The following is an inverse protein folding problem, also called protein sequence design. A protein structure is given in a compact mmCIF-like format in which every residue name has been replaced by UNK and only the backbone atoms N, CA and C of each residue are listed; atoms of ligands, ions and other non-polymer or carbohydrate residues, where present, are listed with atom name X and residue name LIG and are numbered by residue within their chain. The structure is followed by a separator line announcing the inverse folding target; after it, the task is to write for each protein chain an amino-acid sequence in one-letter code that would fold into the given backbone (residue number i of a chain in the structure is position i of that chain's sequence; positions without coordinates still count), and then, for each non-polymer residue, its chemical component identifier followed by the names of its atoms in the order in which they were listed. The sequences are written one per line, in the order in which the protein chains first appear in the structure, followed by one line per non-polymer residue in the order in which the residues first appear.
data_IF_734309264686
#
_entry.id   IF_734309264686
#
_cell.length_a   1.000
_cell.length_b   1.000
_cell.length_c   1.000
_cell.angle_alpha   90.00
_cell.angle_beta   90.00
_cell.angle_gamma   90.00
#
_symmetry.space_group_name_H-M   'P 1'
#
loop_
_entity.id
_entity.type
_entity.pdbx_description
1 polymer ?
#
# COMPACT_ATOMS: atom_id res chain seq x y z
N UNK A 1 26.05 98.89 -6.27
CA UNK A 1 24.44 98.69 -5.75
C UNK A 1 23.84 97.26 -6.52
N UNK A 2 23.13 96.42 -5.23
CA UNK A 2 22.88 95.19 -5.37
C UNK A 2 23.01 93.77 -5.45
N UNK A 3 23.81 92.84 -4.08
CA UNK A 3 23.26 91.50 -4.53
C UNK A 3 22.15 91.33 -4.90
N UNK A 4 21.45 90.28 -4.79
CA UNK A 4 22.07 88.77 -4.49
C UNK A 4 22.29 87.72 -5.24
N UNK A 5 21.98 86.35 -5.15
CA UNK A 5 21.30 85.38 -3.81
C UNK A 5 22.71 84.50 -3.28
N UNK A 6 22.92 84.19 -2.08
CA UNK A 6 23.11 82.67 -1.84
C UNK A 6 22.39 81.62 -1.92
N UNK A 7 22.54 80.75 -2.77
CA UNK A 7 21.45 79.44 -2.26
C UNK A 7 21.78 78.40 -0.93
N UNK A 8 20.92 78.39 -0.05
CA UNK A 8 21.47 77.58 1.39
C UNK A 8 21.23 75.70 0.97
N UNK A 9 22.29 75.22 0.78
CA UNK A 9 22.09 73.95 1.12
C UNK A 9 21.89 73.21 2.68
N UNK A 10 20.18 73.18 2.83
CA UNK A 10 19.89 72.32 4.40
C UNK A 10 20.57 70.95 4.18
N UNK A 11 21.70 70.58 4.86
CA UNK A 11 21.76 68.84 5.43
C UNK A 11 20.44 68.51 5.79
N UNK A 12 20.02 67.15 5.30
CA UNK A 12 18.99 66.26 5.70
C UNK A 12 19.68 64.73 6.22
N UNK A 13 19.18 64.35 7.59
CA UNK A 13 20.56 63.03 7.86
C UNK A 13 20.23 61.83 7.16
N UNK A 14 20.69 61.11 7.08
CA UNK A 14 20.91 59.80 6.03
C UNK A 14 20.20 58.81 7.21
N UNK A 15 18.98 58.44 7.32
CA UNK A 15 18.29 56.93 8.29
C UNK A 15 18.53 56.26 7.50
N UNK A 16 19.61 55.41 7.61
CA UNK A 16 19.95 53.83 7.07
C UNK A 16 19.00 52.80 7.64
N UNK A 17 17.90 52.42 6.81
CA UNK A 17 17.15 51.67 6.59
C UNK A 17 17.33 50.29 6.88
N UNK A 18 17.89 49.51 6.96
CA UNK A 18 18.20 47.89 7.06
C UNK A 18 16.99 47.21 6.66
N UNK A 19 17.00 47.27 4.80
CA UNK A 19 16.26 46.05 4.61
C UNK A 19 16.79 44.68 4.40
N UNK A 20 15.60 44.32 5.20
CA UNK A 20 16.42 42.81 5.64
C UNK A 20 15.69 41.92 4.15
N UNK A 21 16.64 41.98 3.26
CA UNK A 21 16.19 40.76 2.02
C UNK A 21 15.98 39.37 2.53
N UNK A 22 14.34 39.28 2.83
CA UNK A 22 13.98 37.76 2.60
C UNK A 22 14.52 37.75 0.87
N UNK A 23 14.65 36.20 0.30
CA UNK A 23 14.88 35.82 -0.89
C UNK A 23 13.65 35.41 -1.01
N UNK A 24 12.52 35.96 -1.67
CA UNK A 24 11.68 35.53 -2.68
C UNK A 24 12.48 34.47 -3.91
N UNK A 25 12.08 33.70 -3.75
CA UNK A 25 12.45 32.47 -5.13
C UNK A 25 11.41 32.44 -6.04
N UNK A 26 11.01 33.58 -6.35
CA UNK A 26 10.53 33.16 -7.92
C UNK A 26 11.07 31.99 -8.97
N UNK A 27 9.86 31.22 -8.59
CA UNK A 27 10.33 30.27 -9.76
C UNK A 27 10.20 30.56 -10.93
N UNK A 28 11.01 29.91 -12.57
CA UNK A 28 10.20 30.66 -13.60
C UNK A 28 9.14 30.65 -13.91
N UNK A 29 8.90 31.77 -14.44
CA UNK A 29 7.15 31.90 -15.52
C UNK A 29 6.57 30.65 -15.46
N UNK A 30 5.36 30.27 -15.45
CA UNK A 30 4.29 29.29 -16.10
C UNK A 30 4.48 28.90 -17.21
N UNK A 31 4.35 28.00 -17.96
CA UNK A 31 4.29 27.46 -19.00
C UNK A 31 2.88 27.93 -19.50
N UNK A 32 2.36 28.54 -19.98
CA UNK A 32 1.12 29.27 -20.26
C UNK A 32 0.19 28.37 -20.71
N UNK A 33 -0.88 27.80 -20.10
CA UNK A 33 -1.39 27.10 -21.31
C UNK A 33 -2.10 25.87 -20.86
N UNK A 34 -1.82 25.11 -19.85
CA UNK A 34 -2.25 23.95 -18.94
C UNK A 34 -2.60 24.42 -18.11
N UNK A 35 -4.03 23.89 -17.80
CA UNK A 35 -4.95 24.40 -16.95
C UNK A 35 -4.22 23.38 -15.80
N UNK A 36 -4.61 24.09 -14.90
CA UNK A 36 -4.60 23.30 -13.22
C UNK A 36 -5.62 22.47 -12.93
N UNK A 37 -5.23 20.99 -12.96
CA UNK A 37 -6.36 20.55 -12.61
C UNK A 37 -7.15 20.50 -11.26
N UNK A 38 -6.53 21.47 -10.28
CA UNK A 38 -6.64 22.01 -8.83
C UNK A 38 -6.87 23.26 -8.25
N UNK A 39 -7.78 23.11 -7.20
CA UNK A 39 -7.80 24.88 -7.04
C UNK A 39 -6.66 24.92 -6.36
N UNK A 40 -6.23 26.46 -6.11
CA UNK A 40 -4.36 27.03 -5.75
C UNK A 40 -4.31 26.83 -4.30
N UNK A 41 -5.60 26.26 -3.52
CA UNK A 41 -5.19 26.52 -2.21
C UNK A 41 -6.27 24.72 -1.92
N UNK A 42 -6.00 23.65 -1.02
CA UNK A 42 -6.58 22.84 -0.69
C UNK A 42 -6.42 22.96 0.77
N UNK A 43 -7.39 22.44 1.85
CA UNK A 43 -7.75 22.91 3.36
C UNK A 43 -7.21 23.76 3.79
N UNK A 44 -7.90 25.09 2.91
CA UNK A 44 -6.80 26.27 3.25
C UNK A 44 -5.28 26.92 3.17
N UNK A 45 -4.20 25.54 2.91
CA UNK A 45 -2.73 25.77 3.00
C UNK A 45 -2.70 25.99 1.25
N UNK A 46 -2.00 26.79 0.52
CA UNK A 46 -1.82 27.24 -0.29
C UNK A 46 -0.66 26.25 -0.98
N UNK A 47 -1.01 25.93 -2.36
CA UNK A 47 -0.31 24.70 -3.15
C UNK A 47 0.83 25.30 -4.00
N UNK A 48 1.82 24.70 -3.67
CA UNK A 48 3.04 24.82 -4.79
C UNK A 48 2.90 23.85 -5.76
N UNK A 49 4.02 23.74 -6.43
CA UNK A 49 4.57 22.81 -7.66
C UNK A 49 5.81 22.64 -8.32
N UNK A 50 6.26 21.40 -8.30
CA UNK A 50 7.75 21.09 -8.69
C UNK A 50 7.45 20.26 -9.66
N UNK A 51 7.78 20.04 -11.13
CA UNK A 51 7.88 19.39 -12.31
C UNK A 51 9.41 18.40 -11.88
N UNK A 52 8.95 17.33 -12.59
CA UNK A 52 9.78 16.18 -12.82
C UNK A 52 9.80 15.91 -14.43
N UNK A 53 10.73 14.99 -14.98
CA UNK A 53 10.50 14.41 -16.33
C UNK A 53 9.03 13.92 -16.97
N UNK A 54 8.79 13.33 -16.03
CA UNK A 54 7.28 12.60 -16.52
C UNK A 54 5.97 13.19 -15.56
N UNK A 55 6.09 13.51 -14.44
CA UNK A 55 4.96 14.75 -13.54
C UNK A 55 5.17 15.88 -12.96
N UNK A 56 3.92 16.30 -12.87
CA UNK A 56 4.32 17.80 -12.32
C UNK A 56 3.46 17.42 -10.60
N UNK A 57 4.45 17.58 -9.44
CA UNK A 57 3.94 17.23 -8.27
C UNK A 57 3.63 18.13 -7.42
N UNK A 58 2.06 18.70 -6.87
CA UNK A 58 1.67 19.79 -5.84
C UNK A 58 1.59 19.36 -4.84
N UNK A 59 2.28 20.16 -4.02
CA UNK A 59 2.40 20.08 -2.78
C UNK A 59 2.16 21.14 -1.89
N UNK A 60 1.79 20.88 -0.46
CA UNK A 60 1.51 22.16 0.66
C UNK A 60 3.07 22.52 0.92
N UNK A 61 3.37 23.91 1.43
CA UNK A 61 4.91 24.46 1.82
C UNK A 61 5.79 23.01 2.72
N UNK A 62 5.25 22.59 3.53
CA UNK A 62 6.15 21.39 4.19
C UNK A 62 6.47 20.21 3.59
N UNK A 63 5.56 19.83 2.72
CA UNK A 63 5.95 18.71 1.80
C UNK A 63 6.89 18.74 0.54
N UNK A 64 7.22 19.86 0.63
CA UNK A 64 8.71 20.66 -0.70
C UNK A 64 9.42 19.17 -0.91
N UNK A 65 10.04 18.89 0.23
CA UNK A 65 11.14 17.81 -0.04
C UNK A 65 10.63 16.61 -0.25
N UNK A 66 9.40 16.13 0.35
CA UNK A 66 8.74 15.34 -0.44
C UNK A 66 8.23 15.02 -2.06
N UNK A 67 8.24 16.35 -1.90
CA UNK A 67 7.76 16.56 -3.52
C UNK A 67 8.95 16.17 -4.40
N UNK A 68 9.73 16.72 -4.28
CA UNK A 68 11.01 16.39 -4.94
C UNK A 68 11.46 15.08 -5.18
N UNK A 69 11.49 14.33 -4.17
CA UNK A 69 11.94 13.12 -4.01
C UNK A 69 10.75 11.92 -4.64
N UNK A 70 9.67 12.48 -4.52
CA UNK A 70 8.49 11.51 -5.38
C UNK A 70 8.56 11.79 -6.69
N UNK A 71 8.91 12.90 -7.41
CA UNK A 71 9.35 13.40 -8.74
C UNK A 71 10.76 12.43 -8.87
N UNK A 72 11.58 12.25 -8.45
CA UNK A 72 12.58 11.29 -8.04
C UNK A 72 11.63 9.95 -8.32
N UNK A 73 10.97 9.61 -7.50
CA UNK A 73 10.69 8.45 -7.54
C UNK A 73 9.78 7.84 -9.15
N UNK A 74 9.03 8.92 -8.95
CA UNK A 74 8.51 8.87 -10.21
C UNK A 74 8.72 8.48 -11.73
N UNK A 75 10.03 9.62 -12.00
CA UNK A 75 11.17 9.31 -13.34
C UNK A 75 12.38 7.91 -12.86
N UNK A 76 12.05 7.58 -12.04
CA UNK A 76 12.59 6.08 -11.46
C UNK A 76 12.01 4.98 -11.45
N UNK A 77 10.72 5.21 -11.88
CA UNK A 77 9.96 3.91 -11.95
C UNK A 77 10.38 2.80 -13.06
N UNK A 78 10.52 2.07 -12.71
CA UNK A 78 10.62 0.56 -14.37
C UNK A 78 9.32 0.43 -14.78
N UNK A 79 9.62 0.60 -16.38
CA UNK A 79 8.71 0.33 -16.87
C UNK A 79 7.23 -0.61 -16.56
N UNK A 80 6.18 -0.37 -16.49
CA UNK A 80 4.98 -0.65 -16.76
C UNK A 80 4.92 -1.76 -17.32
N UNK A 81 4.70 -3.44 -17.37
CA UNK A 81 5.18 -4.21 -18.29
C UNK A 81 4.33 -4.39 -18.68
N UNK A 82 4.39 -4.60 -19.95
CA UNK A 82 3.10 -4.69 -21.44
C UNK A 82 2.61 -3.35 -21.67
N UNK A 83 3.31 -2.31 -21.04
CA UNK A 83 3.19 -1.06 -21.80
C UNK A 83 3.95 -0.68 -22.39
N UNK A 84 4.23 0.85 -23.27
CA UNK A 84 5.40 1.25 -23.73
C UNK A 84 5.93 2.25 -22.79
N UNK A 85 7.58 2.30 -22.36
CA UNK A 85 8.17 2.76 -21.69
C UNK A 85 8.21 4.10 -21.17
N UNK A 86 7.31 5.01 -22.42
CA UNK A 86 7.11 6.89 -22.12
C UNK A 86 5.82 6.41 -20.96
N UNK A 87 5.12 5.77 -20.96
CA UNK A 87 3.97 5.76 -20.53
C UNK A 87 3.98 5.37 -19.28
N UNK A 88 3.75 5.83 -17.75
CA UNK A 88 2.76 6.87 -18.36
C UNK A 88 3.52 8.25 -17.95
N UNK A 89 2.85 9.46 -19.13
CA UNK A 89 3.96 10.37 -19.27
C UNK A 89 2.64 11.73 -18.73
N UNK A 90 3.11 12.84 -18.25
CA UNK A 90 2.13 14.21 -18.35
C UNK A 90 1.68 13.88 -17.25
N UNK A 91 1.95 13.68 -16.03
CA UNK A 91 1.39 12.88 -14.82
C UNK A 91 1.24 13.88 -13.77
N UNK A 92 -0.56 14.44 -13.48
CA UNK A 92 -0.42 15.72 -12.43
C UNK A 92 -0.23 14.53 -10.97
N UNK A 93 0.88 14.76 -9.92
CA UNK A 93 0.73 14.06 -8.60
C UNK A 93 0.07 14.99 -7.46
N UNK A 94 -0.30 15.10 -6.52
CA UNK A 94 -0.88 15.71 -5.45
C UNK A 94 -0.47 15.18 -4.20
N UNK A 95 0.18 15.77 -3.23
CA UNK A 95 0.28 15.35 -2.40
C UNK A 95 -0.29 15.75 -0.82
N UNK A 96 -1.77 15.53 -0.37
CA UNK A 96 -2.50 15.50 0.47
C UNK A 96 -2.12 15.70 1.39
N UNK A 97 -1.92 17.17 1.88
CA UNK A 97 -1.21 17.27 3.40
C UNK A 97 -2.51 16.94 4.85
N UNK A 98 -3.43 16.38 4.47
CA UNK A 98 -4.76 16.04 5.52
C UNK A 98 -5.60 15.14 4.56
N UNK A 99 -6.43 14.81 5.63
CA UNK A 99 -7.72 14.12 4.72
C UNK A 99 -8.50 14.86 4.38
N UNK A 100 -8.43 16.03 4.45
CA UNK A 100 -9.72 17.25 4.06
C UNK A 100 -9.22 17.42 2.74
N UNK A 101 -7.81 17.81 2.58
CA UNK A 101 -7.33 18.30 1.62
C UNK A 101 -7.37 16.84 -0.08
N UNK A 102 -6.99 15.36 0.56
CA UNK A 102 -7.12 14.65 0.02
C UNK A 102 -8.86 14.37 -0.57
N UNK A 103 -9.56 14.59 0.37
CA UNK A 103 -11.09 14.39 -0.54
C UNK A 103 -11.39 15.93 -1.34
N UNK A 104 -10.68 17.09 -1.00
CA UNK A 104 -10.91 18.03 -1.74
C UNK A 104 -10.42 18.09 -3.60
N UNK A 105 -8.88 17.72 -3.52
CA UNK A 105 -8.24 16.85 -4.75
C UNK A 105 -9.40 16.50 -5.08
N UNK A 106 -9.68 15.23 -4.70
CA UNK A 106 -10.35 14.10 -5.84
C UNK A 106 -12.18 14.36 -6.04
N UNK A 107 -12.31 15.70 -5.34
CA UNK A 107 -13.68 16.56 -5.32
C UNK A 107 -14.80 15.39 -5.12
N UNK A 108 -14.34 15.49 -3.43
CA UNK A 108 -15.72 14.64 -2.69
C UNK A 108 -15.42 13.60 -2.01
N UNK A 109 -15.98 13.43 -0.98
CA UNK A 109 -15.60 11.86 -0.08
C UNK A 109 -15.91 10.35 -0.73
N UNK A 110 -14.48 10.35 -0.88
CA UNK A 110 -14.57 8.68 -1.14
C UNK A 110 -14.19 7.70 -0.18
N UNK A 111 -14.51 6.41 -0.21
CA UNK A 111 -14.34 5.57 1.16
C UNK A 111 -13.33 5.43 1.93
N UNK A 112 -13.65 4.81 3.00
CA UNK A 112 -12.58 5.34 4.00
C UNK A 112 -11.22 4.53 3.86
N UNK A 113 -10.97 4.39 3.19
CA UNK A 113 -9.55 3.70 2.81
C UNK A 113 -8.55 4.60 1.92
N UNK A 114 -8.00 5.74 2.37
CA UNK A 114 -7.04 6.62 2.34
C UNK A 114 -5.42 5.91 2.07
N UNK A 115 -5.26 5.17 0.93
CA UNK A 115 -3.81 4.76 0.16
C UNK A 115 -3.33 5.85 -0.59
N UNK A 116 -4.01 5.60 -1.78
CA UNK A 116 -4.17 6.40 -2.94
C UNK A 116 -4.87 6.38 -3.73
N UNK A 117 -5.18 7.59 -4.41
CA UNK A 117 -6.10 6.74 -5.86
C UNK A 117 -5.63 7.56 -7.17
N UNK A 118 -5.41 6.89 -8.30
CA UNK A 118 -5.66 7.16 -9.49
C UNK A 118 -6.84 7.99 -10.09
N UNK A 119 -6.95 9.36 -10.79
CA UNK A 119 -8.03 9.95 -11.25
C UNK A 119 -7.52 9.82 -12.79
N UNK A 120 -8.32 8.57 -13.63
CA UNK A 120 -7.56 9.06 -14.80
C UNK A 120 -7.84 9.69 -15.99
N UNK A 121 -8.69 10.31 -16.28
CA UNK A 121 -9.60 11.24 -16.90
C UNK A 121 -8.66 12.48 -16.66
N UNK A 122 -7.60 12.53 -15.57
CA UNK A 122 -7.37 13.79 -15.50
C UNK A 122 -5.73 13.88 -15.41
N UNK A 123 -5.31 12.76 -16.05
CA UNK A 123 -4.25 11.98 -15.73
C UNK A 123 -3.48 12.36 -14.22
N UNK A 124 -4.16 12.45 -13.39
CA UNK A 124 -4.02 12.19 -11.62
C UNK A 124 -4.13 11.38 -11.00
N UNK A 125 -3.01 11.65 -9.83
CA UNK A 125 -2.82 10.94 -8.49
C UNK A 125 -2.94 11.53 -7.39
N UNK A 126 -3.41 11.44 -6.45
CA UNK A 126 -3.26 11.84 -5.10
C UNK A 126 -2.94 10.90 -3.83
N UNK A 127 -1.78 10.99 -3.68
CA UNK A 127 -1.27 10.65 -2.32
C UNK A 127 -1.12 11.45 -1.16
N UNK A 128 -1.65 10.63 -0.20
CA UNK A 128 -1.37 11.26 1.41
C UNK A 128 0.17 11.64 1.64
N UNK A 129 0.46 12.54 2.35
CA UNK A 129 1.55 12.97 3.34
C UNK A 129 1.48 12.80 4.93
N UNK A 130 0.47 12.87 5.17
CA UNK A 130 -0.43 13.27 6.97
C UNK A 130 0.12 12.00 7.41
N UNK A 131 -1.12 11.61 8.67
CA UNK A 131 -1.67 10.61 9.18
C UNK A 131 -1.83 9.61 8.92
N UNK A 132 -0.97 8.69 7.86
CA UNK A 132 -1.33 7.49 6.72
C UNK A 132 0.34 7.04 6.53
N UNK A 133 -0.11 6.16 5.13
CA UNK A 133 1.40 5.58 5.06
C UNK A 133 1.81 6.74 4.67
N UNK A 134 3.61 6.86 4.47
CA UNK A 134 4.03 7.64 3.95
C UNK A 134 4.84 7.56 2.47
N UNK A 135 4.35 8.32 1.50
CA UNK A 135 4.66 8.22 0.67
C UNK A 135 6.16 7.46 -0.39
N UNK A 136 7.25 7.88 0.52
CA UNK A 136 8.40 7.64 0.37
C UNK A 136 8.97 6.25 1.14
N UNK A 137 7.70 5.60 1.77
CA UNK A 137 8.00 4.66 2.30
C UNK A 137 7.84 3.33 1.73
N UNK A 138 7.77 1.78 2.14
CA UNK A 138 8.21 0.65 1.10
C UNK A 138 6.25 0.37 1.12
N UNK A 139 5.38 0.77 1.69
CA UNK A 139 4.33 0.86 1.61
C UNK A 139 3.64 1.77 0.65
N UNK A 140 4.09 2.80 0.56
CA UNK A 140 3.69 4.21 0.19
C UNK A 140 4.21 4.10 -1.48
N UNK A 141 5.51 3.36 -1.74
CA UNK A 141 6.01 3.31 -2.99
C UNK A 141 5.01 1.69 -3.46
N UNK A 142 4.95 1.21 -2.95
CA UNK A 142 3.62 -0.08 -3.80
C UNK A 142 2.31 0.72 -4.17
N UNK A 143 1.65 1.43 -3.22
CA UNK A 143 0.67 2.24 -3.92
C UNK A 143 0.93 3.13 -4.42
N UNK A 144 1.91 4.48 -4.65
CA UNK A 144 2.60 4.56 -5.67
C UNK A 144 2.62 4.13 -7.42
N UNK A 145 3.23 3.37 -7.24
CA UNK A 145 3.02 1.97 -8.52
C UNK A 145 1.81 1.51 -8.80
N UNK A 146 0.94 1.49 -8.01
CA UNK A 146 -0.45 1.00 -7.84
C UNK A 146 -1.59 2.35 -9.26
N UNK A 147 -1.45 3.02 -8.16
CA UNK A 147 -2.06 4.51 -9.21
C UNK A 147 -1.44 4.46 -10.07
N UNK A 148 0.24 5.04 -10.46
CA UNK A 148 1.15 4.79 -11.55
C UNK A 148 0.46 3.20 -12.84
N UNK A 149 0.39 2.82 -12.57
CA UNK A 149 -0.46 1.28 -13.02
C UNK A 149 -1.54 1.52 -13.65
N UNK A 150 -2.63 2.19 -13.05
CA UNK A 150 -4.01 3.13 -13.49
C UNK A 150 -3.48 3.57 -14.53
N UNK A 151 -3.04 5.00 -13.97
CA UNK A 151 -2.62 5.92 -15.39
C UNK A 151 -2.23 5.67 -16.61
N UNK A 152 -1.17 4.81 -16.32
CA UNK A 152 -0.20 3.85 -17.78
C UNK A 152 -1.22 2.94 -18.92
N UNK A 153 -2.24 2.21 -17.78
CA UNK A 153 -3.53 1.77 -18.79
C UNK A 153 -4.28 2.47 -19.41
N UNK A 154 -4.68 3.22 -18.34
CA UNK A 154 -5.77 4.62 -18.93
C UNK A 154 -5.08 5.19 -20.34
N UNK A 155 -3.93 6.22 -20.24
CA UNK A 155 -3.10 6.46 -21.55
C UNK A 155 -2.38 5.49 -22.35
N UNK A 156 -2.89 4.48 -22.77
CA UNK A 156 -2.70 3.39 -23.52
C UNK A 156 -4.23 3.04 -24.28
N UNK A 157 -5.34 2.97 -23.25
CA UNK A 157 -6.03 2.18 -23.78
C UNK A 157 -7.00 3.47 -24.22
N UNK A 158 -6.88 4.58 -23.91
CA UNK A 158 -7.81 5.86 -24.08
C UNK A 158 -9.39 5.69 -23.42
N UNK A 159 -9.99 5.81 -23.95
CA UNK A 159 -11.34 5.87 -23.93
C UNK A 159 -12.40 4.59 -23.65
N UNK A 160 -11.42 3.37 -24.06
CA UNK A 160 -12.02 1.61 -24.33
C UNK A 160 -12.26 1.32 -22.58
N UNK A 161 -13.73 0.84 -22.38
CA UNK A 161 -14.20 0.34 -20.96
C UNK A 161 -13.04 -0.92 -20.58
N UNK A 162 -12.02 -0.53 -19.35
CA UNK A 162 -11.54 -1.64 -18.83
C UNK A 162 -12.37 -2.13 -18.12
N UNK A 163 -12.29 -3.39 -18.23
CA UNK A 163 -13.14 -4.52 -17.04
C UNK A 163 -12.17 -3.87 -15.81
N UNK A 164 -13.55 -3.91 -14.48
CA UNK A 164 -12.15 -3.54 -13.49
C UNK A 164 -11.57 -4.88 -12.45
N UNK A 165 -11.80 -5.67 -12.67
CA UNK A 165 -10.83 -6.91 -12.64
C UNK A 165 -9.60 -6.66 -13.44
N UNK A 166 -9.51 -6.35 -14.25
CA UNK A 166 -8.47 -6.28 -15.08
C UNK A 166 -7.82 -5.00 -14.62
N UNK A 167 -8.01 -3.96 -14.89
CA UNK A 167 -7.50 -2.46 -13.96
C UNK A 167 -6.98 -2.93 -12.37
N UNK A 168 -7.66 -3.48 -11.91
CA UNK A 168 -7.06 -3.63 -10.14
C UNK A 168 -6.19 -4.69 -10.23
N UNK A 169 -6.52 -5.74 -10.89
CA UNK A 169 -5.52 -7.01 -10.71
C UNK A 169 -4.04 -6.49 -11.59
N UNK A 170 -4.44 -5.74 -12.82
CA UNK A 170 -3.11 -5.32 -13.28
C UNK A 170 -2.26 -4.63 -12.74
N UNK A 171 -3.11 -3.29 -12.31
CA UNK A 171 -2.17 -2.61 -10.97
C UNK A 171 -2.05 -3.25 -9.63
N UNK A 172 -2.64 -4.33 -9.25
CA UNK A 172 -1.93 -5.00 -7.90
C UNK A 172 -0.68 -5.71 -8.49
N UNK A 173 -0.58 -6.27 -9.50
CA UNK A 173 0.28 -6.85 -10.09
C UNK A 173 1.96 -5.77 -10.89
N UNK A 174 1.28 -5.08 -11.32
CA UNK A 174 2.29 -4.28 -11.39
C UNK A 174 3.37 -3.35 -10.17
N UNK A 175 2.41 -3.49 -8.36
CA UNK A 175 3.17 -2.95 -7.25
C UNK A 175 4.00 -4.39 -6.96
N UNK A 176 4.12 -4.74 -7.53
CA UNK A 176 4.73 -5.99 -7.05
C UNK A 176 3.86 -7.10 -6.47
N UNK A 177 2.98 -7.64 -7.17
CA UNK A 177 2.26 -8.51 -6.52
C UNK A 177 1.16 -8.50 -5.56
N UNK A 178 1.37 -10.08 -4.93
CA UNK A 178 0.79 -10.25 -3.23
C UNK A 178 1.99 -9.70 -2.64
N UNK A 179 1.15 -9.55 -0.70
CA UNK A 179 2.22 -9.81 -0.07
C UNK A 179 1.80 -11.37 0.55
N UNK A 180 2.63 -11.87 0.98
CA UNK A 180 2.53 -13.74 1.67
C UNK A 180 1.27 -13.09 2.83
N UNK A 181 0.99 -12.19 3.44
CA UNK A 181 -0.24 -12.69 4.21
C UNK A 181 -1.91 -12.22 3.36
N UNK A 182 -1.75 -11.06 2.00
CA UNK A 182 -2.73 -11.54 0.63
C UNK A 182 -2.80 -12.97 0.12
N UNK A 183 -2.00 -13.10 -0.24
CA UNK A 183 -1.59 -14.64 -0.72
C UNK A 183 -2.29 -15.58 0.19
N UNK A 184 -2.19 -15.12 1.63
CA UNK A 184 -2.41 -16.94 2.49
C UNK A 184 -4.35 -15.88 3.14
N UNK A 185 -4.50 -15.07 2.89
CA UNK A 185 -6.28 -14.32 3.13
C UNK A 185 -7.03 -15.20 1.45
N UNK A 186 -6.61 -14.91 0.50
CA UNK A 186 -7.29 -15.41 -0.41
C UNK A 186 -7.13 -16.97 -0.24
N UNK A 187 -6.28 -17.97 0.01
CA UNK A 187 -6.46 -19.41 0.11
C UNK A 187 -7.52 -19.73 1.27
N UNK A 188 -7.72 -19.13 2.28
CA UNK A 188 -8.58 -19.46 3.33
C UNK A 188 -10.21 -18.98 2.68
N UNK A 189 -10.35 -18.02 1.96
CA UNK A 189 -11.34 -17.40 1.30
C UNK A 189 -11.90 -18.29 0.19
N UNK A 190 -11.19 -18.57 -0.22
CA UNK A 190 -11.38 -20.01 -1.18
C UNK A 190 -11.66 -21.28 -0.51
N UNK A 191 -11.01 -21.35 0.30
CA UNK A 191 -10.94 -22.86 0.80
C UNK A 191 -12.29 -22.51 1.72
N UNK A 192 -13.11 -21.85 2.06
CA UNK A 192 -13.86 -22.05 2.79
C UNK A 192 -15.63 -21.81 1.54
N UNK A 193 -15.59 -21.52 0.53
CA UNK A 193 -16.10 -21.91 -0.33
C UNK A 193 -16.57 -20.35 -0.64
N UNK A 194 -16.04 -19.32 -0.30
CA UNK A 194 -16.85 -17.63 0.35
C UNK A 194 -16.08 -16.47 -0.73
N UNK A 195 -15.25 -17.64 -1.89
CA UNK A 195 -14.50 -16.35 -3.19
C UNK A 195 -16.52 -15.76 -3.48
N UNK A 196 -16.60 -14.89 -4.07
CA UNK A 196 -17.86 -14.59 -4.74
C UNK A 196 -17.72 -14.90 -6.19
N UNK A 197 -18.97 -14.97 -6.58
CA UNK A 197 -18.83 -15.59 -8.07
C UNK A 197 -18.04 -14.58 -9.02
N UNK A 198 -17.14 -14.93 -9.81
CA UNK A 198 -17.02 -13.75 -10.65
C UNK A 198 -17.63 -13.41 -11.81
N UNK A 199 -19.00 -13.96 -11.98
CA UNK A 199 -19.71 -14.20 -12.91
C UNK A 199 -19.53 -13.20 -14.16
N UNK A 200 -19.68 -12.94 -15.04
CA UNK A 200 -19.39 -12.08 -16.34
C UNK A 200 -18.17 -10.95 -15.88
N UNK A 201 -17.32 -11.17 -15.45
CA UNK A 201 -16.45 -10.69 -14.95
C UNK A 201 -17.06 -9.03 -14.35
N UNK A 202 -17.82 -8.72 -13.82
CA UNK A 202 -18.71 -8.07 -13.25
C UNK A 202 -18.51 -8.08 -11.91
N UNK A 203 -17.57 -7.65 -11.29
CA UNK A 203 -17.34 -7.47 -9.75
C UNK A 203 -18.25 -6.49 -9.10
N UNK A 204 -19.11 -7.04 -8.61
CA UNK A 204 -20.33 -6.46 -7.80
C UNK A 204 -19.60 -5.58 -6.58
N UNK A 205 -18.96 -4.32 -6.92
CA UNK A 205 -18.05 -3.53 -6.06
C UNK A 205 -18.96 -3.20 -4.32
N UNK A 206 -18.41 -5.03 -3.30
CA UNK A 206 -19.34 -4.36 -2.34
C UNK A 206 -18.55 -3.20 -1.90
N UNK A 207 -19.94 -2.34 -0.83
CA UNK A 207 -19.48 -1.05 -0.01
C UNK A 207 -18.72 -1.25 1.26
N UNK A 208 -18.72 -3.13 1.31
CA UNK A 208 -18.22 -3.71 2.79
C UNK A 208 -16.30 -3.75 2.01
N UNK A 209 -15.60 -3.17 3.02
CA UNK A 209 -14.32 -3.58 2.80
C UNK A 209 -13.53 -4.80 2.76
N UNK A 210 -14.08 -5.84 3.44
CA UNK A 210 -13.42 -6.64 3.43
C UNK A 210 -13.91 -8.11 2.28
N UNK A 211 -15.08 -7.47 1.62
CA UNK A 211 -15.53 -7.90 0.36
C UNK A 211 -14.74 -7.21 -0.85
N UNK A 212 -14.45 -5.86 -0.59
CA UNK A 212 -13.75 -5.51 -1.68
C UNK A 212 -12.37 -5.99 -1.48
N UNK A 213 -11.76 -5.62 -0.36
CA UNK A 213 -10.25 -6.63 -0.50
C UNK A 213 -10.53 -7.92 -0.89
N UNK A 214 -11.60 -8.90 -0.77
CA UNK A 214 -11.75 -9.98 -1.76
C UNK A 214 -11.90 -10.14 -2.92
N UNK A 215 -12.21 -8.72 -3.39
CA UNK A 215 -12.31 -8.88 -4.99
C UNK A 215 -11.01 -8.38 -5.42
N UNK A 216 -10.32 -7.57 -4.82
CA UNK A 216 -8.74 -6.95 -5.02
C UNK A 216 -8.15 -8.02 -5.53
N UNK A 217 -7.94 -9.36 -4.42
CA UNK A 217 -7.29 -10.35 -4.58
C UNK A 217 -7.76 -11.31 -5.00
N UNK A 218 -8.91 -11.67 -5.60
CA UNK A 218 -8.87 -12.29 -7.18
C UNK A 218 -8.81 -11.96 -8.22
N UNK A 219 -9.08 -10.57 -8.56
CA UNK A 219 -8.73 -9.81 -9.82
C UNK A 219 -7.03 -10.14 -9.83
N UNK A 220 -6.29 -9.90 -8.33
CA UNK A 220 -4.97 -9.76 -8.94
C UNK A 220 -4.13 -11.16 -9.19
N UNK A 221 -5.40 -12.56 -8.63
CA UNK A 221 -4.62 -14.08 -9.04
C UNK A 221 -4.81 -14.21 -10.56
N UNK A 222 -6.31 -13.91 -11.02
CA UNK A 222 -6.71 -13.83 -12.56
C UNK A 222 -5.42 -13.18 -13.37
N UNK A 223 -5.46 -11.77 -13.69
CA UNK A 223 -4.22 -11.51 -13.76
C UNK A 223 -3.09 -12.18 -13.73
N UNK A 224 -2.69 -12.07 -12.52
CA UNK A 224 -1.09 -13.42 -12.25
C UNK A 224 -1.23 -14.82 -13.38
N UNK A 225 -2.62 -15.20 -12.87
CA UNK A 225 -2.87 -16.55 -13.63
C UNK A 225 -2.57 -16.38 -15.48
N UNK A 226 -3.21 -15.08 -15.47
CA UNK A 226 -2.89 -14.82 -17.18
C UNK A 226 -1.85 -14.59 -17.77
N UNK A 227 -1.04 -14.11 -16.95
CA UNK A 227 0.47 -13.62 -17.32
C UNK A 227 1.23 -14.71 -16.83
N UNK A 228 0.69 -15.62 -15.90
CA UNK A 228 1.89 -17.28 -15.92
C UNK A 228 1.99 -17.92 -17.26
N UNK A 229 0.99 -17.72 -18.08
CA UNK A 229 1.01 -18.45 -19.54
C UNK A 229 1.07 -17.63 -20.55
N UNK A 230 0.91 -16.08 -20.51
CA UNK A 230 0.84 -15.33 -21.47
C UNK A 230 2.69 -14.65 -21.75
N UNK A 231 3.01 -14.50 -20.63
CA UNK A 231 4.26 -13.52 -20.35
C UNK A 231 3.61 -12.31 -20.87
N UNK A 232 5.01 -11.34 -20.49
CA UNK A 232 4.77 -10.11 -20.98
C UNK A 232 4.76 -9.64 -22.32
N UNK A 233 5.31 -10.19 -23.15
CA UNK A 233 4.87 -10.24 -24.44
C UNK A 233 3.41 -10.74 -24.63
N UNK A 234 2.70 -11.53 -23.96
CA UNK A 234 1.31 -11.81 -24.38
C UNK A 234 0.52 -10.61 -23.93
N UNK A 235 0.54 -10.16 -23.00
CA UNK A 235 -0.08 -8.78 -22.64
C UNK A 235 0.15 -7.72 -23.42
N UNK A 236 1.41 -7.60 -23.87
CA UNK A 236 1.86 -6.40 -24.74
C UNK A 236 0.94 -6.39 -25.84
N UNK A 237 1.21 -7.78 -26.72
CA UNK A 237 0.27 -7.58 -27.91
C UNK A 237 -1.37 -7.95 -27.64
N UNK A 238 -1.78 -8.18 -26.29
CA UNK A 238 -3.05 -8.17 -25.65
C UNK A 238 -3.74 -7.01 -25.87
N UNK A 239 -2.78 -5.79 -25.16
CA UNK A 239 -3.34 -4.60 -25.31
C UNK A 239 -3.12 -3.71 -26.22
N UNK A 240 -2.03 -3.87 -26.98
CA UNK A 240 -2.13 -3.51 -28.60
C UNK A 240 -3.36 -4.18 -29.34
N UNK A 241 -3.79 -5.46 -29.77
CA UNK A 241 -5.02 -5.62 -30.26
C UNK A 241 -5.87 -5.34 -29.59
N UNK A 242 -6.46 -4.52 -28.02
CA UNK A 242 -7.67 -4.54 -27.49
C UNK A 242 -7.61 -3.11 -27.90
N UNK A 243 -6.39 -1.93 -28.00
CA UNK A 243 -6.74 -0.52 -28.85
C UNK A 243 -7.12 -1.15 -30.00
N UNK A 244 -6.22 -2.10 -30.84
CA UNK A 244 -6.58 -1.43 -32.14
C UNK A 244 -8.35 -2.33 -32.63
N UNK A 245 -8.89 -3.19 -31.94
CA UNK A 245 -9.84 -4.02 -32.26
C UNK A 245 -10.62 -3.00 -31.63
N UNK A 246 -10.99 -2.66 -30.60
CA UNK A 246 -11.49 -1.40 -29.64
C UNK A 246 -12.60 -3.11 -28.91
N UNK A 247 -12.01 -4.13 -28.31
CA UNK A 247 -13.18 -4.77 -27.92
C UNK A 247 -12.50 -5.99 -27.64
N UNK A 248 -12.73 -5.92 -25.74
CA UNK A 248 -11.59 -6.89 -24.99
C UNK A 248 -11.96 -8.40 -25.31
N UNK A 249 -12.80 -8.80 -25.49
CA UNK A 249 -13.34 -9.78 -25.88
C UNK A 249 -12.76 -10.36 -27.21
N UNK A 250 -12.74 -9.77 -28.43
CA UNK A 250 -11.74 -10.25 -29.13
C UNK A 250 -10.45 -10.18 -29.16
N UNK A 251 -10.10 -9.29 -28.76
CA UNK A 251 -8.58 -9.22 -28.56
C UNK A 251 -7.91 -10.31 -27.43
N UNK A 252 -8.53 -10.78 -26.47
CA UNK A 252 -8.63 -11.44 -25.62
C UNK A 252 -8.44 -12.94 -26.52
N UNK A 253 -9.81 -13.53 -27.23
CA UNK A 253 -9.50 -14.58 -27.85
C UNK A 253 -8.91 -14.80 -29.22
N UNK A 254 -8.18 -13.27 -29.78
CA UNK A 254 -7.06 -13.62 -30.52
C UNK A 254 -5.88 -13.70 -29.79
N UNK A 255 -5.81 -13.07 -28.55
CA UNK A 255 -4.21 -13.33 -27.96
C UNK A 255 -4.23 -14.95 -26.98
N UNK A 256 -5.34 -15.24 -26.44
CA UNK A 256 -4.99 -16.39 -25.61
C UNK A 256 -5.83 -16.98 -25.99
N UNK A 257 -6.23 -17.38 -27.34
CA UNK A 257 -7.09 -18.53 -27.78
C UNK A 257 -8.36 -18.94 -27.02
N UNK A 258 -9.14 -18.54 -26.44
CA UNK A 258 -10.02 -19.07 -25.53
C UNK A 258 -11.10 -17.20 -24.88
N UNK A 259 -12.48 -18.19 -24.91
CA UNK A 259 -12.77 -16.57 -24.33
C UNK A 259 -12.94 -16.27 -23.02
N UNK A 260 -13.41 -14.91 -22.73
CA UNK A 260 -13.02 -14.61 -20.98
C UNK A 260 -13.65 -15.91 -20.23
N UNK A 261 -15.37 -16.45 -20.59
CA UNK A 261 -15.54 -17.52 -19.65
C UNK A 261 -15.00 -18.70 -19.56
N UNK A 262 -14.09 -18.94 -20.54
CA UNK A 262 -12.82 -20.28 -20.53
C UNK A 262 -12.23 -19.74 -19.77
N UNK A 263 -11.81 -18.81 -19.72
CA UNK A 263 -10.57 -18.42 -19.30
C UNK A 263 -11.00 -18.44 -17.32
N UNK A 264 -11.87 -17.40 -16.95
CA UNK A 264 -12.38 -17.72 -16.00
C UNK A 264 -12.48 -19.08 -15.29
N UNK A 265 -13.43 -20.12 -16.11
CA UNK A 265 -13.79 -21.81 -15.92
C UNK A 265 -12.42 -22.17 -15.26
N UNK A 266 -11.28 -21.89 -16.35
CA UNK A 266 -9.88 -22.59 -16.19
C UNK A 266 -8.72 -21.89 -14.49
N UNK A 267 -9.12 -20.74 -14.62
CA UNK A 267 -8.53 -19.81 -13.61
C UNK A 267 -9.10 -20.27 -11.91
N UNK A 268 -10.58 -20.42 -12.07
CA UNK A 268 -11.22 -21.21 -10.89
C UNK A 268 -11.01 -22.61 -10.79
N UNK A 269 -10.38 -23.51 -11.67
CA UNK A 269 -9.75 -25.02 -12.05
C UNK A 269 -8.46 -24.85 -10.90
N UNK A 270 -7.54 -23.83 -11.63
CA UNK A 270 -6.29 -23.89 -10.77
C UNK A 270 -6.46 -23.79 -9.84
N UNK A 271 -7.13 -22.49 -9.39
CA UNK A 271 -6.82 -21.88 -7.91
C UNK A 271 -7.50 -22.74 -7.29
N UNK A 272 -7.92 -23.40 -7.32
CA UNK A 272 -8.99 -25.13 -6.40
C UNK A 272 -8.09 -25.88 -6.67
N UNK A 273 -7.37 -26.71 -7.70
CA UNK A 273 -6.27 -27.66 -7.31
C UNK A 273 -5.11 -27.28 -6.70
N UNK A 274 -3.89 -25.54 -6.94
CA UNK A 274 -3.17 -24.84 -6.14
C UNK A 274 -3.81 -24.85 -4.38
N UNK A 275 -4.99 -24.98 -4.46
CA UNK A 275 -5.04 -24.25 -2.68
C UNK A 275 -6.11 -25.08 -2.18
N UNK A 276 -7.04 -26.09 -3.21
CA UNK A 276 -8.06 -27.00 -2.38
C UNK A 276 -7.56 -27.88 -1.40
N UNK A 277 -6.00 -28.10 -1.41
CA UNK A 277 -5.74 -28.91 -0.25
C UNK A 277 -5.73 -28.25 1.58
N UNK A 278 -6.06 -27.26 1.67
CA UNK A 278 -6.14 -26.31 2.36
C UNK A 278 -7.70 -26.31 2.99
N UNK A 279 -8.68 -26.28 2.39
CA UNK A 279 -10.26 -26.61 2.23
C UNK A 279 -10.54 -28.17 3.21
N UNK A 280 -9.65 -29.31 2.02
CA UNK A 280 -9.48 -30.66 2.58
C UNK A 280 -8.80 -31.10 4.21
N UNK A 281 -7.83 -30.09 4.37
CA UNK A 281 -7.21 -30.32 5.62
C UNK A 281 -8.14 -29.54 6.66
N UNK A 282 -8.78 -28.34 6.35
CA UNK A 282 -9.33 -27.79 7.69
C UNK A 282 -10.96 -28.15 8.14
N UNK A 283 -11.43 -28.96 6.70
CA UNK A 283 -12.64 -29.62 7.58
C UNK A 283 -12.58 -31.33 7.31
N UNK A 284 -11.19 -31.80 7.40
CA UNK A 284 -10.59 -33.34 7.93
C UNK A 284 -10.66 -33.55 9.37
N UNK A 285 -12.28 -33.94 9.73
CA UNK A 285 -11.95 -34.48 11.33
C UNK A 285 -11.23 -35.10 11.81
N UNK A 286 -10.14 -36.04 10.74
CA UNK A 286 -9.21 -36.78 10.80
C UNK A 286 -7.91 -36.01 11.00
N UNK A 287 -7.91 -35.18 10.21
CA UNK A 287 -6.53 -34.29 10.39
C UNK A 287 -6.81 -33.47 11.86
N UNK A 288 -7.75 -32.96 12.20
CA UNK A 288 -7.98 -32.23 13.58
C UNK A 288 -7.38 -33.48 14.77
N UNK A 289 -8.29 -34.39 14.58
CA UNK A 289 -7.87 -35.68 15.34
C UNK A 289 -6.57 -36.08 15.51
N UNK A 290 -5.58 -36.01 14.55
CA UNK A 290 -4.33 -36.50 14.65
C UNK A 290 -2.98 -35.26 14.64
N UNK A 291 -3.62 -33.94 14.71
CA UNK A 291 -2.97 -32.74 15.19
C UNK A 291 -2.97 -33.09 16.71
N UNK A 292 -4.26 -33.15 16.81
CA UNK A 292 -4.55 -32.98 18.24
C UNK A 292 -4.13 -34.17 19.86
N UNK A 293 -3.95 -35.21 19.09
CA UNK A 293 -2.68 -36.29 19.46
C UNK A 293 -1.55 -36.02 19.58
N UNK A 294 -0.85 -35.18 18.42
CA UNK A 294 0.43 -35.21 18.65
C UNK A 294 0.64 -33.98 19.25
N UNK A 295 -0.44 -33.44 19.65
CA UNK A 295 -0.06 -32.03 20.80
C UNK A 295 0.13 -32.47 21.99
N UNK A 296 -1.01 -33.50 22.12
CA UNK A 296 -1.07 -34.17 23.05
C UNK A 296 -0.29 -34.85 23.79
N UNK A 297 0.42 -35.61 22.98
CA UNK A 297 1.90 -36.19 22.44
C UNK A 297 2.75 -35.05 23.49
N UNK A 298 3.16 -34.23 22.44
CA UNK A 298 4.27 -33.33 22.85
C UNK A 298 4.07 -32.39 24.43
N UNK A 299 3.39 -32.39 24.59
CA UNK A 299 2.65 -31.47 26.29
C UNK A 299 2.82 -32.71 27.29
N UNK A 300 2.43 -34.23 26.79
CA UNK A 300 2.52 -35.05 27.80
C UNK A 300 4.24 -35.75 28.13
N UNK A 301 4.68 -35.67 26.76
CA UNK A 301 6.20 -35.55 26.58
C UNK A 301 6.80 -34.68 27.50
N UNK A 302 6.49 -33.26 27.48
CA UNK A 302 7.25 -32.05 27.87
C UNK A 302 6.84 -32.21 29.39
N UNK A 303 5.90 -32.81 29.75
CA UNK A 303 5.27 -32.54 31.05
C UNK A 303 6.24 -33.52 31.95
N UNK A 304 6.50 -34.80 31.46
CA UNK A 304 7.38 -36.41 31.79
C UNK A 304 8.59 -35.77 31.94
N UNK A 305 9.09 -34.76 31.02
CA UNK A 305 10.44 -34.02 31.38
C UNK A 305 10.57 -32.86 32.41
N UNK A 306 9.60 -32.30 32.01
CA UNK A 306 9.19 -31.36 33.63
C UNK A 306 9.29 -31.93 34.56
N UNK A 307 8.44 -32.99 34.85
CA UNK A 307 8.44 -33.54 36.38
C UNK A 307 9.84 -33.87 36.54
N UNK A 308 10.87 -34.81 35.64
CA UNK A 308 11.63 -35.36 35.73
C UNK A 308 12.64 -34.19 36.35
N UNK A 309 12.68 -32.67 35.15
CA UNK A 309 13.49 -31.64 35.75
C UNK A 309 12.88 -31.19 37.40
N UNK A 310 11.89 -31.26 37.73
CA UNK A 310 11.26 -30.84 39.30
C UNK A 310 11.67 -31.65 40.06
N UNK A 311 11.70 -33.22 40.14
CA UNK A 311 12.18 -34.58 40.61
C UNK A 311 13.26 -34.02 41.37
N UNK A 312 14.00 -33.54 40.05
CA UNK A 312 15.75 -33.43 40.07
C UNK A 312 15.96 -32.39 41.71
N UNK A 313 15.37 -31.30 40.94
CA UNK A 313 15.44 -30.18 41.77
C UNK A 313 14.73 -30.30 43.20
N UNK A 314 14.11 -30.91 43.41
CA UNK A 314 13.17 -31.23 44.64
C UNK A 314 14.41 -33.19 45.33
N UNK A 315 15.14 -33.28 44.49
CA UNK A 315 15.93 -34.13 45.40
C UNK A 315 17.45 -33.29 45.97
N UNK A 316 17.83 -32.02 45.54
CA UNK A 316 18.68 -31.47 45.32
C UNK A 316 18.78 -30.25 46.45
N UNK A 317 17.26 -30.57 46.83
CA UNK A 317 16.71 -29.80 47.91
C UNK A 317 16.87 -30.22 49.42
N UNK A 318 17.62 -29.86 50.38
CA UNK A 318 17.83 -30.45 51.39
C UNK A 318 16.44 -30.39 52.26
N UNK A 319 16.05 -31.65 53.02
CA UNK A 319 14.85 -31.55 54.48
C UNK A 319 15.21 -30.43 55.22
N UNK A 320 13.80 -29.41 54.68
CA UNK A 320 13.37 -28.82 56.03
C UNK A 320 13.26 -28.62 57.11
N UNK A 321 14.62 -29.17 57.96
CA UNK A 321 14.18 -29.09 59.33
C UNK A 321 15.14 -29.03 60.10
N UNK A 322 15.83 -27.96 60.10
CA UNK A 322 17.33 -27.78 61.50
C UNK A 322 16.90 -28.36 62.61
N UNK A 323 18.34 -29.07 62.91
CA UNK A 323 18.09 -30.04 64.14
C UNK A 323 18.45 -29.45 65.39
N UNK A 324 18.38 -28.23 65.66
CA UNK A 324 18.84 -27.64 66.44
C UNK A 324 18.28 -26.55 67.79
N UNK A 325 17.08 -26.87 68.34
CA UNK A 325 16.12 -26.03 69.32
C UNK A 325 15.69 -27.71 70.22
N UNK A 326 16.19 -28.37 70.15
CA UNK A 326 15.45 -29.34 71.43
C UNK A 326 16.99 -29.43 72.51
N UNK A 327 16.92 -28.65 73.77
CA UNK A 327 17.87 -28.47 74.92
C UNK A 327 17.07 -27.63 75.20
N UNK A 328 15.74 -28.16 75.81
CA UNK A 328 15.23 -27.36 77.37
C UNK A 328 14.93 -27.89 78.71
N UNK A 329 16.51 -27.11 79.10
CA UNK A 329 16.91 -27.60 80.59
C UNK A 329 15.64 -28.53 81.76
N UNK A 330 16.22 -29.08 82.05
CA UNK A 330 16.01 -29.73 83.80
C UNK A 330 17.47 -30.00 84.52
N UNK A 331 17.71 -28.76 84.90
CA UNK A 331 19.16 -28.61 86.08
C UNK A 331 18.70 -28.66 87.81
N UNK A 332 17.85 -29.72 87.87
CA UNK A 332 17.41 -29.75 89.08
C UNK A 332 18.21 -29.19 90.06
N UNK A 333 18.40 -28.40 91.35
CA UNK A 333 19.51 -27.91 92.45
C UNK A 333 19.10 -29.18 93.68
N UNK A 334 20.33 -29.28 94.28
CA UNK A 334 19.90 -30.54 95.33
C UNK A 334 19.94 -29.25 96.57
N UNK A 335 18.53 -29.33 97.58
CA UNK A 335 18.78 -29.33 98.94
C UNK A 335 19.22 -30.49 99.78
N UNK A 336 20.55 -30.45 100.81
CA UNK A 336 20.59 -30.88 102.06
C UNK A 336 20.03 -30.81 103.52
N UNK A 337 20.78 -31.00 104.29
CA UNK A 337 19.66 -32.51 104.99
C UNK A 337 18.95 -32.46 105.62
#
# INVERSE_FOLDING_TARGET
MTAPRRASLTFAPILTACVLVVPMVFGPPDAAGQERPLPDTLDGEPYGSVRSQRAIIYHAPRDSLVAIRVGELLDEQASLPGLPESVPDGVHAVLAHTPAAFDEAIGGAVPEWRAGVAIPSRDMLVMPTGEGVRVVDGEGLRTLRHEWAHLGLHQTLGDLRIPRWFNEGYAQWASGGFDVMGAWRLRVLIALGRAPEMDSLTLGWPADREQARTAYLLSASAVTYLLEAGGERGLELFLERWRDTRSFEGAFRETFGLTTGQFESDWKRHVRQRYGWLFVLSHSSLFWLLLALVLLFMVRGRQGRNREKLARLRADDLPDSPAYWDTSQDSGVRGPP
#
